data_IF_817885011721
#
_entry.id   IF_817885011721
#
_cell.length_a   1.000
_cell.length_b   1.000
_cell.length_c   1.000
_cell.angle_alpha   90.00
_cell.angle_beta   90.00
_cell.angle_gamma   90.00
#
_symmetry.space_group_name_H-M   'P 1'
#
loop_
_entity.id
_entity.type
_entity.pdbx_description
1 polymer ?
#
# COMPACT_ATOMS: atom_id res chain seq x y z
N UNK A 1 -3.47 4.93 2.01
CA UNK A 1 -4.18 6.52 1.13
C UNK A 1 -3.46 7.52 1.61
N UNK A 2 -3.15 7.53 2.92
CA UNK A 2 -2.70 8.27 3.83
C UNK A 2 -1.58 9.60 3.09
N UNK A 3 -0.79 9.29 1.99
CA UNK A 3 0.45 9.46 1.07
C UNK A 3 -0.15 10.40 -0.03
N UNK A 4 -1.78 9.82 -0.82
CA UNK A 4 -2.07 10.31 -1.59
C UNK A 4 -2.94 12.02 -1.29
N UNK A 5 -3.49 11.56 -0.03
CA UNK A 5 -4.51 12.56 0.50
C UNK A 5 -3.44 13.71 0.52
N UNK A 6 -1.98 13.95 0.98
CA UNK A 6 -1.47 15.05 0.81
C UNK A 6 -1.31 15.61 -0.18
N UNK A 7 -1.17 14.90 -1.40
CA UNK A 7 -1.28 15.45 -2.89
C UNK A 7 -2.59 15.55 -3.20
N UNK A 8 -3.54 15.35 -3.61
CA UNK A 8 -4.94 15.63 -3.50
C UNK A 8 -5.00 17.07 -2.60
N UNK A 9 -4.70 17.16 -1.13
CA UNK A 9 -5.27 18.34 -0.83
C UNK A 9 -4.28 19.37 -1.06
N UNK A 10 -3.34 19.08 -1.56
CA UNK A 10 -2.07 20.13 -1.89
C UNK A 10 -2.73 20.63 -3.42
N UNK A 11 -3.84 19.99 -4.65
CA UNK A 11 -4.32 20.27 -5.47
C UNK A 11 -5.77 21.10 -5.45
N UNK A 12 -5.84 21.40 -4.28
CA UNK A 12 -7.23 22.17 -3.66
C UNK A 12 -8.70 20.94 -3.46
N UNK A 13 -8.49 20.14 -2.95
CA UNK A 13 -9.08 19.25 -3.56
C UNK A 13 -10.04 18.31 -2.15
N UNK A 14 -11.06 18.61 -2.07
CA UNK A 14 -11.83 18.18 -0.79
C UNK A 14 -11.59 16.33 -0.25
N UNK A 15 -10.97 16.00 0.04
CA UNK A 15 -10.72 14.36 0.36
C UNK A 15 -11.14 14.35 1.74
N UNK A 16 -12.07 13.21 2.00
CA UNK A 16 -12.63 11.90 3.03
C UNK A 16 -11.74 10.87 2.94
N UNK A 17 -11.00 10.39 3.64
CA UNK A 17 -10.74 8.95 3.77
C UNK A 17 -11.60 8.21 4.59
N UNK A 18 -11.67 6.93 3.84
CA UNK A 18 -12.54 5.80 4.46
C UNK A 18 -11.64 4.74 4.65
N UNK A 19 -11.38 4.01 5.22
CA UNK A 19 -10.37 2.79 5.38
C UNK A 19 -10.75 2.03 6.94
N UNK A 20 -10.17 0.52 7.04
CA UNK A 20 -10.38 -0.50 8.18
C UNK A 20 -9.47 -0.25 9.07
N UNK A 21 -10.79 -0.81 10.25
CA UNK A 21 -9.04 -0.10 11.69
C UNK A 21 -8.90 -1.65 11.86
N UNK A 22 -7.84 -1.19 11.78
CA UNK A 22 -7.21 -2.90 12.30
C UNK A 22 -6.55 -2.89 13.81
N UNK A 23 -7.00 -3.09 14.60
CA UNK A 23 -6.71 -3.09 16.26
C UNK A 23 -4.98 -3.24 16.37
N UNK A 24 -4.39 -4.56 15.72
CA UNK A 24 -3.59 -5.19 15.84
C UNK A 24 -2.31 -5.24 14.96
N UNK A 25 -1.32 -5.63 15.06
CA UNK A 25 -0.36 -5.94 14.29
C UNK A 25 0.38 -7.17 14.64
N UNK A 26 1.12 -8.04 13.73
CA UNK A 26 2.03 -8.73 13.94
C UNK A 26 3.48 -8.52 14.78
N UNK A 27 3.37 -9.57 16.65
CA UNK A 27 4.42 -8.70 17.27
C UNK A 27 5.93 -9.65 16.99
N UNK A 28 6.90 -8.62 15.90
CA UNK A 28 7.98 -9.51 15.34
C UNK A 28 9.03 -10.17 16.58
N UNK A 29 8.59 -9.51 17.78
CA UNK A 29 10.41 -10.47 18.53
C UNK A 29 9.33 -11.07 19.06
N UNK A 30 8.38 -11.12 19.40
CA UNK A 30 8.03 -12.78 19.78
C UNK A 30 7.35 -13.67 18.74
N UNK A 31 7.63 -13.26 17.67
CA UNK A 31 7.14 -14.16 16.73
C UNK A 31 8.32 -15.26 16.32
N UNK A 32 9.60 -13.97 16.42
CA UNK A 32 11.12 -14.37 15.82
C UNK A 32 11.72 -15.48 17.36
N UNK A 33 11.29 -15.30 18.06
CA UNK A 33 11.21 -16.45 19.66
C UNK A 33 10.50 -17.69 19.20
N UNK A 34 9.22 -17.27 19.17
CA UNK A 34 8.35 -18.47 18.54
C UNK A 34 8.56 -19.36 17.32
N UNK A 35 9.64 -18.79 16.28
CA UNK A 35 10.34 -19.29 15.27
C UNK A 35 11.23 -19.84 15.50
N UNK A 36 12.14 -19.57 16.64
CA UNK A 36 13.40 -20.01 16.64
C UNK A 36 12.95 -21.34 17.91
N UNK A 37 11.93 -21.73 18.69
CA UNK A 37 11.63 -22.60 19.85
C UNK A 37 10.76 -23.55 18.97
N UNK A 38 10.52 -23.36 17.75
CA UNK A 38 9.45 -24.49 17.05
C UNK A 38 8.37 -24.06 17.76
N UNK A 39 7.44 -23.42 18.56
CA UNK A 39 6.31 -23.47 19.06
C UNK A 39 5.72 -21.88 18.65
N UNK A 40 5.54 -21.65 17.01
CA UNK A 40 4.22 -21.03 16.41
C UNK A 40 3.29 -21.72 15.79
N UNK A 41 2.19 -20.77 16.38
CA UNK A 41 0.56 -21.88 15.78
C UNK A 41 0.61 -20.36 14.46
N UNK A 42 0.25 -20.68 13.25
CA UNK A 42 0.67 -19.78 12.12
C UNK A 42 -1.05 -19.25 11.99
N UNK A 43 -2.11 -20.28 12.22
CA UNK A 43 -3.41 -19.49 12.98
C UNK A 43 -3.52 -18.85 13.73
N UNK A 44 -2.74 -18.87 14.99
CA UNK A 44 -2.80 -17.88 15.90
C UNK A 44 -1.42 -17.21 16.11
N UNK A 45 -0.87 -16.45 15.29
CA UNK A 45 0.29 -15.09 15.66
C UNK A 45 0.61 -14.31 16.58
N UNK A 46 1.71 -14.46 17.10
CA UNK A 46 1.55 -13.23 18.19
C UNK A 46 1.31 -11.84 17.87
N UNK A 47 0.24 -11.17 18.90
CA UNK A 47 -0.04 -9.83 18.09
C UNK A 47 0.10 -8.60 19.03
N UNK A 48 0.39 -7.52 18.79
CA UNK A 48 0.40 -6.60 19.72
C UNK A 48 -0.33 -5.22 19.00
N UNK A 49 -0.64 -4.40 19.85
CA UNK A 49 -1.65 -3.11 19.30
C UNK A 49 -1.45 -2.33 18.35
N UNK A 50 -1.64 -2.32 17.39
CA UNK A 50 -0.99 -1.42 16.01
C UNK A 50 -1.26 -0.09 16.29
N UNK A 51 -0.16 1.04 16.59
CA UNK A 51 -0.11 2.44 17.07
C UNK A 51 -0.12 3.08 16.03
N UNK A 52 -1.29 3.74 15.30
CA UNK A 52 -1.37 4.80 14.54
C UNK A 52 -0.47 6.22 14.38
N UNK A 53 -0.46 6.12 16.01
CA UNK A 53 0.29 7.48 16.16
C UNK A 53 2.05 7.56 15.72
N UNK A 54 2.44 6.07 15.41
CA UNK A 54 3.97 5.93 14.99
C UNK A 54 3.66 5.95 13.61
N UNK A 55 2.39 5.93 12.64
CA UNK A 55 2.54 6.19 11.36
C UNK A 55 3.40 7.05 10.80
N UNK A 56 4.22 7.12 9.54
CA UNK A 56 4.89 8.28 8.89
C UNK A 56 4.17 9.52 8.96
N UNK A 57 2.62 8.67 8.88
CA UNK A 57 1.30 10.20 8.59
C UNK A 57 0.79 9.46 10.00
N UNK A 58 0.73 9.92 10.63
CA UNK A 58 0.08 9.36 12.32
C UNK A 58 -1.27 9.77 12.06
N UNK A 59 -2.09 8.79 12.46
CA UNK A 59 -3.81 9.16 12.85
C UNK A 59 -3.91 8.88 14.63
N UNK A 60 -4.46 9.94 15.26
CA UNK A 60 -5.27 10.02 16.64
C UNK A 60 -6.37 9.20 16.75
N UNK A 61 -7.19 7.92 16.84
CA UNK A 61 -8.19 7.33 17.09
C UNK A 61 -8.34 7.47 18.42
N UNK A 62 -10.08 8.50 18.57
CA UNK A 62 -10.12 8.26 19.59
C UNK A 62 -10.63 7.04 20.39
N UNK A 63 -10.98 6.66 21.33
CA UNK A 63 -11.33 5.77 22.66
C UNK A 63 -12.54 5.13 22.16
N UNK A 64 -13.55 5.96 21.51
CA UNK A 64 -14.80 5.84 21.59
C UNK A 64 -15.11 6.54 19.78
N UNK A 65 -16.26 4.81 19.33
CA UNK A 65 -16.69 5.64 18.44
C UNK A 65 -17.61 6.67 18.15
N UNK A 66 -17.65 6.96 16.81
CA UNK A 66 -18.43 8.39 16.55
C UNK A 66 -19.64 8.41 16.16
N UNK A 67 -19.92 6.65 15.52
CA UNK A 67 -21.17 6.57 15.25
C UNK A 67 -20.86 4.94 14.66
N UNK A 68 -22.08 4.42 14.60
CA UNK A 68 -22.49 2.87 14.03
C UNK A 68 -22.75 2.79 12.78
N UNK A 69 -22.44 1.47 12.12
CA UNK A 69 -23.37 1.18 10.90
C UNK A 69 -23.43 -0.31 11.38
N UNK A 70 -24.80 -0.90 10.12
CA UNK A 70 -24.79 -2.48 10.44
C UNK A 70 -24.92 -2.69 9.06
N UNK A 71 -24.31 -3.82 8.44
CA UNK A 71 -23.91 -4.68 7.37
C UNK A 71 -24.50 -6.49 7.28
N UNK A 72 -24.41 -6.49 6.21
CA UNK A 72 -25.10 -7.97 6.21
C UNK A 72 -23.79 -8.53 5.23
N UNK A 73 -22.92 -9.76 5.72
CA UNK A 73 -22.21 -10.36 5.24
C UNK A 73 -22.75 -12.03 5.29
N UNK A 74 -22.73 -12.61 3.66
CA UNK A 74 -22.61 -13.77 3.82
C UNK A 74 -24.25 -14.29 4.22
N UNK A 75 -25.17 -13.54 4.28
CA UNK A 75 -26.31 -13.36 5.42
C UNK A 75 -26.17 -13.28 6.82
N UNK A 76 -25.30 -13.35 7.66
CA UNK A 76 -24.88 -12.64 8.94
C UNK A 76 -24.64 -11.01 9.07
N UNK A 77 -26.09 -10.85 10.16
CA UNK A 77 -25.36 -9.47 10.82
C UNK A 77 -24.32 -9.06 11.59
N UNK A 78 -23.59 -7.70 10.72
CA UNK A 78 -22.18 -7.61 11.18
C UNK A 78 -22.65 -6.09 11.61
N UNK A 79 -22.44 -6.27 12.92
CA UNK A 79 -21.84 -4.66 13.93
C UNK A 79 -20.57 -3.64 13.60
N UNK A 80 -20.77 -2.70 12.92
CA UNK A 80 -19.19 -1.88 12.65
C UNK A 80 -19.81 -0.86 13.96
N UNK A 81 -18.33 -0.41 13.96
CA UNK A 81 -17.97 1.30 15.34
C UNK A 81 -17.14 1.43 14.18
N UNK A 82 -17.70 3.35 14.15
CA UNK A 82 -16.69 3.54 13.34
C UNK A 82 -16.10 5.04 14.19
N UNK A 83 -15.12 5.59 13.82
CA UNK A 83 -14.59 6.03 14.18
C UNK A 83 -13.47 7.09 13.38
N UNK A 84 -14.03 8.83 14.07
CA UNK A 84 -13.85 9.60 13.22
C UNK A 84 -12.31 10.38 13.72
N UNK A 85 -11.41 10.70 12.71
CA UNK A 85 -9.87 11.22 13.06
C UNK A 85 -9.51 11.99 11.87
N UNK A 86 -8.62 12.98 11.95
CA UNK A 86 -7.56 13.71 11.02
C UNK A 86 -7.08 12.71 11.12
N UNK A 87 -5.63 13.24 9.52
CA UNK A 87 -4.43 13.03 9.65
C UNK A 87 -3.51 14.53 10.11
N UNK A 88 -2.08 14.72 9.82
CA UNK A 88 -1.43 15.96 10.35
C UNK A 88 -1.94 17.08 8.93
N UNK A 89 -2.22 16.78 8.02
CA UNK A 89 -2.89 17.75 7.17
C UNK A 89 -4.26 18.06 7.49
N UNK A 90 -5.03 17.65 8.55
CA UNK A 90 -6.46 18.07 9.00
C UNK A 90 -6.95 17.07 8.09
N UNK A 91 -6.89 16.03 7.34
CA UNK A 91 -8.16 15.44 6.30
C UNK A 91 -9.12 14.49 7.47
N UNK A 92 -9.85 14.46 7.25
CA UNK A 92 -10.85 13.80 7.81
C UNK A 92 -10.47 12.54 7.41
N UNK A 93 -11.10 11.43 8.46
CA UNK A 93 -10.35 10.14 8.22
C UNK A 93 -11.58 9.18 8.95
N UNK A 94 -11.96 8.37 8.52
CA UNK A 94 -13.23 7.33 9.58
C UNK A 94 -12.52 6.17 8.93
N UNK A 95 -12.34 5.50 10.67
CA UNK A 95 -12.12 3.89 9.96
C UNK A 95 -12.86 3.39 10.83
N UNK A 96 -12.97 2.34 10.33
CA UNK A 96 -13.89 1.15 10.95
C UNK A 96 -13.52 0.00 10.73
N UNK A 97 -14.26 -0.81 12.07
CA UNK A 97 -14.09 -2.12 12.29
C UNK A 97 -15.35 -2.93 13.18
N UNK A 98 -15.73 -4.21 12.58
CA UNK A 98 -16.54 -4.83 13.12
C UNK A 98 -16.26 -5.05 14.92
N UNK A 99 -16.96 -5.11 15.70
CA UNK A 99 -17.56 -5.71 16.96
C UNK A 99 -16.51 -6.58 17.50
N UNK A 100 -17.11 -7.85 16.51
CA UNK A 100 -16.24 -9.38 16.82
C UNK A 100 -14.75 -9.30 16.16
N UNK A 101 -14.07 -8.41 15.60
CA UNK A 101 -12.76 -8.34 15.46
C UNK A 101 -12.54 -9.92 14.64
N UNK A 102 -13.59 -10.03 13.32
CA UNK A 102 -13.21 -10.88 12.90
C UNK A 102 -12.25 -10.88 11.23
N UNK A 103 -13.15 -9.50 11.31
CA UNK A 103 -12.48 -9.04 9.45
C UNK A 103 -11.19 -8.09 9.10
N UNK A 104 -11.90 -6.94 10.72
CA UNK A 104 -10.41 -6.28 11.12
C UNK A 104 -9.55 -6.56 11.86
N UNK A 105 -9.57 -8.04 12.59
CA UNK A 105 -8.18 -8.15 13.26
C UNK A 105 -6.92 -7.83 13.26
N UNK A 106 -6.33 -8.10 11.49
CA UNK A 106 -5.33 -7.83 11.17
C UNK A 106 -5.12 -7.94 10.22
N UNK A 107 -4.13 -7.04 9.91
CA UNK A 107 -4.45 -6.28 8.39
C UNK A 107 -3.75 -7.84 7.35
N UNK A 108 -4.39 -8.25 5.90
CA UNK A 108 -3.78 -8.99 5.25
C UNK A 108 -4.15 -10.39 5.42
N UNK A 109 -4.85 -10.90 6.84
CA UNK A 109 -4.72 -11.99 7.47
C UNK A 109 -5.64 -12.87 6.92
N UNK A 110 -5.83 -13.94 6.09
CA UNK A 110 -6.99 -14.62 5.60
C UNK A 110 -7.35 -16.08 6.31
N UNK A 111 -7.60 -16.92 6.17
CA UNK A 111 -8.17 -18.12 6.50
C UNK A 111 -9.15 -18.92 5.82
N UNK A 112 -10.20 -19.72 6.31
CA UNK A 112 -10.90 -20.64 5.65
C UNK A 112 -12.28 -20.08 5.88
N UNK A 113 -12.82 -19.17 6.79
CA UNK A 113 -14.21 -18.53 6.94
C UNK A 113 -14.48 -19.18 8.49
N UNK A 114 -13.50 -19.81 9.26
CA UNK A 114 -13.85 -20.45 10.07
C UNK A 114 -13.37 -19.81 11.71
N UNK A 115 -12.05 -19.62 12.01
CA UNK A 115 -10.82 -18.79 12.74
C UNK A 115 -10.81 -17.35 12.08
N UNK A 116 -10.82 -17.49 10.73
CA UNK A 116 -10.13 -16.37 10.35
C UNK A 116 -10.91 -16.18 9.01
N UNK A 117 -11.72 -14.56 8.56
CA UNK A 117 -12.31 -14.74 7.46
C UNK A 117 -11.66 -15.26 5.90
N UNK A 118 -12.11 -15.45 5.02
CA UNK A 118 -11.55 -15.82 3.74
C UNK A 118 -11.19 -14.36 3.13
N UNK A 119 -10.61 -14.32 1.75
CA UNK A 119 -10.62 -13.25 1.37
C UNK A 119 -11.92 -12.74 0.24
N UNK A 120 -12.62 -13.80 0.24
CA UNK A 120 -13.80 -13.03 -0.58
C UNK A 120 -15.05 -12.40 0.70
N UNK A 121 -14.51 -12.84 1.97
CA UNK A 121 -15.46 -12.22 2.95
C UNK A 121 -15.31 -10.91 3.61
N UNK A 122 -13.71 -10.79 3.69
CA UNK A 122 -13.25 -9.25 3.88
C UNK A 122 -13.16 -8.49 2.64
N UNK A 123 -13.44 -8.95 1.63
CA UNK A 123 -13.94 -8.37 0.37
C UNK A 123 -15.47 -7.51 0.05
N UNK A 124 -16.20 -8.70 0.83
CA UNK A 124 -17.17 -8.55 0.98
C UNK A 124 -17.76 -7.29 2.04
N UNK A 125 -17.11 -7.93 3.00
CA UNK A 125 -16.90 -6.78 4.36
C UNK A 125 -16.55 -5.53 4.43
N UNK A 126 -15.30 -5.61 4.15
CA UNK A 126 -14.52 -4.08 3.64
C UNK A 126 -15.43 -3.19 2.82
N UNK A 127 -16.05 -3.23 1.47
CA UNK A 127 -16.79 -2.71 0.20
C UNK A 127 -18.43 -2.46 1.46
N UNK A 128 -18.40 -3.51 1.81
CA UNK A 128 -20.17 -2.86 2.13
C UNK A 128 -19.87 -1.85 3.43
N UNK A 129 -19.30 -2.35 4.41
CA UNK A 129 -18.88 -1.44 5.45
C UNK A 129 -18.70 0.31 5.09
N UNK A 130 -17.57 0.04 4.30
CA UNK A 130 -17.01 1.45 3.37
C UNK A 130 -18.30 2.02 3.00
N UNK A 131 -19.25 1.77 1.91
CA UNK A 131 -20.14 2.04 1.47
C UNK A 131 -21.43 2.53 2.23
N UNK A 132 -21.28 1.90 3.47
CA UNK A 132 -22.59 2.20 4.50
C UNK A 132 -22.03 3.21 5.20
N UNK A 133 -20.46 3.79 5.53
CA UNK A 133 -20.23 4.45 6.07
C UNK A 133 -20.04 5.94 5.57
N UNK A 134 -19.54 5.83 3.56
CA UNK A 134 -19.61 7.11 2.56
C UNK A 134 -21.32 7.39 3.29
N UNK A 135 -22.25 6.77 2.70
CA UNK A 135 -23.61 6.91 2.86
C UNK A 135 -24.14 8.10 3.99
N UNK A 136 -23.33 7.29 5.15
CA UNK A 136 -23.70 8.48 6.26
C UNK A 136 -23.17 9.61 6.53
N UNK A 137 -22.04 9.67 5.85
CA UNK A 137 -21.57 11.10 5.83
C UNK A 137 -21.88 12.02 4.76
N UNK A 138 -22.54 11.65 3.47
CA UNK A 138 -23.21 11.87 2.19
C UNK A 138 -24.39 12.33 2.60
N UNK A 139 -25.10 11.55 3.27
CA UNK A 139 -26.89 12.22 3.98
C UNK A 139 -26.56 13.18 5.07
N UNK A 140 -25.18 13.60 5.60
CA UNK A 140 -24.92 14.96 6.70
C UNK A 140 -24.59 15.69 5.70
N UNK A 141 -23.57 15.57 4.83
CA UNK A 141 -23.70 16.45 3.87
C UNK A 141 -24.64 17.39 2.84
N UNK A 142 -25.54 16.28 2.44
CA UNK A 142 -26.38 16.53 2.03
C UNK A 142 -27.63 17.27 2.61
N UNK A 143 -27.42 17.35 3.97
CA UNK A 143 -28.80 17.94 4.62
C UNK A 143 -27.87 19.01 5.06
N UNK A 144 -26.65 19.37 5.50
CA UNK A 144 -25.93 20.13 5.84
C UNK A 144 -25.69 21.69 4.46
N UNK A 145 -25.23 21.17 3.27
CA UNK A 145 -25.35 21.92 2.08
C UNK A 145 -26.13 22.41 1.46
N UNK A 146 -27.54 21.27 1.60
CA UNK A 146 -28.70 21.51 0.55
C UNK A 146 -28.26 21.51 -0.42
N UNK A 147 -29.20 22.26 -1.65
CA UNK A 147 -28.89 22.63 -3.15
C UNK A 147 -27.68 22.98 -3.19
N UNK A 148 -26.27 23.05 -2.97
CA UNK A 148 -25.05 22.66 -3.03
C UNK A 148 -24.36 21.78 -3.18
N UNK A 149 -24.83 21.06 -2.46
CA UNK A 149 -24.26 19.44 -2.52
C UNK A 149 -24.32 19.15 -3.56
N UNK A 150 -23.46 17.91 -4.45
CA UNK A 150 -22.32 17.42 -5.29
C UNK A 150 -22.52 16.35 -4.78
N UNK A 151 -22.93 15.36 -5.89
CA UNK A 151 -22.28 13.30 -5.77
C UNK A 151 -21.19 13.29 -6.00
N UNK A 152 -20.85 12.55 -4.37
CA UNK A 152 -19.29 12.40 -4.32
C UNK A 152 -18.11 11.26 -5.64
N UNK A 153 -16.53 11.69 -5.25
CA UNK A 153 -16.02 10.70 -6.34
C UNK A 153 -15.84 9.64 -5.10
N UNK A 154 -16.02 8.11 -5.50
CA UNK A 154 -15.49 7.28 -4.58
C UNK A 154 -14.52 6.55 -5.40
N UNK A 155 -13.54 6.42 -4.45
CA UNK A 155 -12.23 6.18 -5.24
C UNK A 155 -12.13 4.84 -4.39
N UNK A 156 -11.99 3.46 -5.01
CA UNK A 156 -11.69 2.27 -4.55
C UNK A 156 -10.42 1.63 -5.15
N UNK A 157 -9.24 1.01 -4.19
CA UNK A 157 -8.27 0.98 -4.49
C UNK A 157 -7.79 -0.74 -4.40
N UNK A 158 -7.14 -1.04 -5.16
CA UNK A 158 -7.16 -2.68 -5.56
C UNK A 158 -7.99 -3.73 -4.84
N UNK A 159 -8.13 -5.12 -5.85
CA UNK A 159 -8.79 -5.93 -5.81
C UNK A 159 -9.96 -6.16 -4.58
N UNK A 160 -9.54 -5.92 -3.54
CA UNK A 160 -10.08 -5.79 -2.25
C UNK A 160 -11.50 -5.16 -2.18
N UNK A 161 -11.07 -3.59 -2.64
CA UNK A 161 -12.03 -2.19 -2.84
C UNK A 161 -13.02 -2.42 -3.81
N UNK A 162 -12.78 -3.08 -4.56
CA UNK A 162 -13.25 -3.25 -6.15
C UNK A 162 -14.84 -3.14 -6.08
N UNK A 163 -14.99 -4.21 -5.15
CA UNK A 163 -16.77 -4.54 -5.01
C UNK A 163 -17.85 -3.47 -4.48
N UNK A 164 -17.06 -2.35 -3.95
CA UNK A 164 -17.91 -1.10 -3.54
C UNK A 164 -18.90 -0.59 -5.18
N UNK A 165 -18.37 -0.46 -5.85
CA UNK A 165 -18.74 0.24 -7.53
C UNK A 165 -20.18 -1.52 -7.77
N UNK A 166 -20.25 -2.48 -7.28
CA UNK A 166 -21.07 -3.88 -7.72
C UNK A 166 -22.30 -3.65 -7.18
N UNK A 167 -21.89 -3.62 -5.76
CA UNK A 167 -23.17 -3.72 -4.73
C UNK A 167 -24.32 -2.47 -5.09
N UNK A 168 -24.04 -0.93 -5.36
CA UNK A 168 -25.12 -0.54 -5.94
C UNK A 168 -25.81 -0.57 -7.12
N UNK A 169 -25.32 -1.73 -7.79
CA UNK A 169 -26.18 -1.95 -9.20
C UNK A 169 -27.13 -2.42 -8.72
N UNK A 170 -27.92 -3.62 -7.66
CA UNK A 170 -28.77 -4.26 -7.44
C UNK A 170 -29.06 -4.28 -6.17
N UNK A 171 -28.16 -3.94 -5.00
CA UNK A 171 -28.78 -4.07 -3.59
C UNK A 171 -29.37 -3.06 -3.17
N UNK A 172 -30.82 -3.11 -3.09
CA UNK A 172 -31.25 -1.92 -2.72
C UNK A 172 -30.62 -1.44 -1.36
N UNK A 173 -30.28 -1.91 -0.03
CA UNK A 173 -29.60 -0.70 0.81
C UNK A 173 -28.07 0.03 0.58
N UNK A 174 -27.73 -0.29 -0.68
CA UNK A 174 -26.90 0.52 -1.66
C UNK A 174 -27.44 1.01 -2.36
N UNK A 175 -28.95 1.69 -2.82
CA UNK A 175 -29.19 2.30 -4.03
C UNK A 175 -29.91 3.91 -3.20
N UNK A 176 -29.06 4.19 -2.85
CA UNK A 176 -29.43 5.67 -1.46
C UNK A 176 -28.90 7.05 -2.52
N UNK A 177 -29.74 7.89 -2.44
CA UNK A 177 -29.31 9.34 -3.42
C UNK A 177 -27.77 9.15 -3.43
N UNK A 178 -27.29 9.27 -2.42
CA UNK A 178 -25.38 9.25 -2.28
C UNK A 178 -24.40 8.30 -3.51
N UNK A 179 -25.18 7.18 -3.02
CA UNK A 179 -24.85 5.68 -3.74
C UNK A 179 -24.97 6.13 -5.18
N UNK A 180 -26.13 5.81 -5.62
CA UNK A 180 -26.50 6.00 -6.76
C UNK A 180 -25.80 7.37 -8.22
N UNK A 181 -25.58 7.75 -7.31
CA UNK A 181 -25.51 8.82 -8.16
C UNK A 181 -23.44 9.51 -7.83
N UNK A 182 -23.11 8.63 -7.16
CA UNK A 182 -21.74 8.68 -6.90
C UNK A 182 -20.97 8.49 -8.74
N UNK A 183 -20.17 9.28 -8.63
CA UNK A 183 -19.11 9.14 -9.40
C UNK A 183 -18.03 7.91 -8.95
N UNK A 184 -17.86 6.44 -9.89
CA UNK A 184 -16.70 5.20 -9.06
C UNK A 184 -15.84 5.81 -9.66
N UNK A 185 -14.42 5.31 -9.09
CA UNK A 185 -12.82 6.05 -10.00
C UNK A 185 -12.73 4.13 -8.81
N UNK A 186 -11.66 3.36 -9.84
CA UNK A 186 -11.42 1.93 -9.83
C UNK A 186 -9.97 1.86 -10.23
N UNK A 187 -9.52 1.90 -9.18
CA UNK A 187 -7.30 1.15 -9.36
C UNK A 187 -7.40 0.10 -9.01
N UNK A 188 -6.84 -0.62 -10.29
CA UNK A 188 -5.82 -2.09 -10.05
C UNK A 188 -4.28 -2.04 -10.16
N UNK A 189 -4.25 -3.10 -8.82
CA UNK A 189 -2.69 -2.66 -8.31
C UNK A 189 -1.27 -3.99 -8.93
N UNK A 190 -2.66 -4.97 -10.04
CA UNK A 190 -1.70 -6.09 -9.88
C UNK A 190 -2.26 -7.15 -10.74
N UNK A 191 -1.17 -7.44 -11.53
CA UNK A 191 -0.75 -8.49 -12.53
C UNK A 191 -1.68 -9.67 -11.91
N UNK A 192 -2.34 -10.05 -12.92
CA UNK A 192 -3.12 -11.76 -12.87
C UNK A 192 -3.31 -11.94 -12.09
N UNK A 193 -3.40 -11.51 -10.23
CA UNK A 193 -3.77 -11.91 -9.51
C UNK A 193 -5.11 -10.76 -9.14
N UNK A 194 -5.98 -11.71 -9.26
CA UNK A 194 -7.72 -10.94 -9.12
C UNK A 194 -8.23 -11.91 -7.70
N UNK A 195 -8.89 -11.57 -7.04
CA UNK A 195 -9.56 -11.83 -5.91
C UNK A 195 -10.55 -12.77 -6.74
N UNK A 196 -10.24 -14.41 -6.81
CA UNK A 196 -10.85 -15.31 -7.75
C UNK A 196 -11.62 -16.43 -7.02
N UNK A 197 -12.79 -16.93 -7.26
CA UNK A 197 -12.96 -18.71 -6.92
C UNK A 197 -13.58 -19.04 -7.43
N UNK A 198 -13.48 -20.85 -7.54
CA UNK A 198 -13.71 -21.65 -8.41
C UNK A 198 -15.31 -22.37 -8.23
N UNK A 199 -15.82 -23.17 -9.35
CA UNK A 199 -16.52 -24.07 -9.12
C UNK A 199 -17.84 -23.24 -8.44
N UNK A 200 -19.19 -23.69 -7.60
CA UNK A 200 -20.21 -24.08 -7.21
C UNK A 200 -19.88 -23.33 -5.66
N UNK A 201 -18.87 -23.50 -5.40
CA UNK A 201 -18.41 -22.89 -4.23
C UNK A 201 -18.57 -21.00 -3.60
N UNK A 202 -17.64 -20.94 -4.98
CA UNK A 202 -17.65 -19.40 -5.22
C UNK A 202 -18.90 -18.90 -5.78
N UNK A 203 -19.74 -19.44 -6.36
CA UNK A 203 -21.20 -19.07 -7.25
C UNK A 203 -22.35 -19.56 -5.76
N UNK A 204 -22.20 -20.14 -4.78
CA UNK A 204 -23.51 -20.17 -3.61
C UNK A 204 -22.86 -18.82 -3.10
N UNK A 205 -21.48 -18.59 -2.58
CA UNK A 205 -20.88 -17.50 -1.94
C UNK A 205 -21.67 -15.83 -2.29
N UNK A 206 -21.15 -15.73 -3.41
CA UNK A 206 -21.91 -14.51 -4.39
C UNK A 206 -23.29 -14.51 -4.09
N UNK A 207 -24.29 -15.54 -4.45
CA UNK A 207 -25.93 -15.52 -4.07
C UNK A 207 -26.33 -15.11 -2.54
N UNK A 208 -25.27 -15.69 -1.77
CA UNK A 208 -25.28 -15.67 -0.06
C UNK A 208 -24.85 -14.00 0.27
N UNK A 209 -24.12 -13.88 -0.56
CA UNK A 209 -23.87 -12.31 -0.98
C UNK A 209 -24.85 -11.23 -1.14
N UNK A 210 -25.53 -11.69 -1.46
CA UNK A 210 -27.24 -10.77 -1.90
C UNK A 210 -26.95 -10.64 -3.70
N UNK A 211 -25.92 -11.30 -4.23
CA UNK A 211 -25.44 -10.53 -5.95
C UNK A 211 -26.74 -12.08 -6.27
N UNK A 212 -27.96 -11.03 -7.06
CA UNK A 212 -28.78 -11.92 -7.84
C UNK A 212 -28.73 -13.22 -8.78
N UNK A 213 -28.85 -13.74 -8.93
CA UNK A 213 -28.66 -14.61 -9.77
C UNK A 213 -28.49 -14.49 -11.71
N UNK A 214 -29.21 -13.63 -12.21
CA UNK A 214 -29.28 -12.55 -13.50
C UNK A 214 -28.33 -12.19 -13.72
N UNK A 215 -27.50 -11.57 -12.46
CA UNK A 215 -25.97 -10.61 -12.39
C UNK A 215 -25.06 -11.86 -12.07
N UNK A 216 -25.41 -12.82 -12.07
CA UNK A 216 -24.00 -13.83 -11.76
C UNK A 216 -22.68 -13.20 -12.67
N UNK A 217 -23.32 -12.87 -13.80
CA UNK A 217 -22.19 -13.05 -15.40
C UNK A 217 -21.80 -11.67 -15.46
N UNK A 218 -21.30 -10.95 -14.28
CA UNK A 218 -20.78 -9.79 -13.98
C UNK A 218 -19.23 -10.47 -13.93
N UNK A 219 -19.26 -11.42 -12.58
CA UNK A 219 -18.47 -12.42 -11.71
C UNK A 219 -17.75 -13.08 -12.56
N UNK A 220 -18.39 -13.90 -13.66
CA UNK A 220 -17.68 -15.19 -14.65
C UNK A 220 -16.77 -14.14 -15.35
N UNK A 221 -15.57 -15.14 -15.51
CA UNK A 221 -14.16 -14.82 -16.64
C UNK A 221 -13.52 -16.38 -16.52
N UNK A 222 -13.96 -16.69 -17.73
CA UNK A 222 -13.11 -17.57 -18.47
C UNK A 222 -11.33 -17.45 -18.33
N UNK A 223 -11.11 -18.89 -18.00
CA UNK A 223 -9.49 -18.61 -17.43
C UNK A 223 -8.53 -18.55 -18.89
N UNK A 224 -7.76 -17.40 -19.08
CA UNK A 224 -7.03 -17.32 -20.26
C UNK A 224 -6.05 -18.48 -20.96
N UNK A 225 -5.62 -19.77 -20.09
CA UNK A 225 -4.95 -20.15 -19.86
C UNK A 225 -5.31 -21.95 -19.78
N UNK A 226 -6.19 -22.40 -20.68
CA UNK A 226 -6.43 -23.89 -21.21
C UNK A 226 -7.31 -25.42 -20.56
N UNK A 227 -8.12 -25.10 -19.94
CA UNK A 227 -8.82 -25.74 -19.42
C UNK A 227 -9.98 -25.46 -19.73
N UNK A 228 -10.62 -24.09 -20.23
CA UNK A 228 -12.31 -24.01 -20.64
C UNK A 228 -12.75 -23.41 -19.34
N UNK A 229 -12.35 -23.47 -18.21
CA UNK A 229 -12.68 -23.48 -16.64
C UNK A 229 -13.22 -21.55 -16.33
N UNK A 230 -14.06 -21.78 -15.93
CA UNK A 230 -15.11 -20.48 -15.70
C UNK A 230 -14.79 -20.09 -13.71
N UNK A 231 -14.23 -19.22 -13.39
CA UNK A 231 -14.30 -18.40 -12.21
C UNK A 231 -15.32 -17.33 -12.16
N UNK A 232 -15.47 -17.19 -10.80
CA UNK A 232 -15.87 -15.92 -10.07
C UNK A 232 -14.92 -15.15 -9.56
N UNK A 233 -14.49 -13.62 -10.38
CA UNK A 233 -13.44 -12.85 -9.90
C UNK A 233 -14.40 -11.50 -10.01
N UNK A 234 -14.33 -11.46 -8.78
CA UNK A 234 -14.21 -10.00 -7.56
C UNK A 234 -14.17 -8.86 -8.39
N UNK A 235 -12.75 -8.66 -8.86
CA UNK A 235 -11.94 -7.48 -8.93
C UNK A 235 -12.10 -7.35 -10.58
N UNK A 236 -12.34 -8.00 -11.07
CA UNK A 236 -13.02 -7.75 -12.85
C UNK A 236 -14.44 -7.75 -12.46
N UNK A 237 -15.33 -8.16 -11.59
CA UNK A 237 -16.69 -8.08 -11.66
C UNK A 237 -16.90 -6.03 -11.38
N UNK A 238 -16.03 -5.77 -10.48
CA UNK A 238 -15.70 -4.59 -9.64
C UNK A 238 -15.30 -3.21 -10.80
N UNK A 239 -14.45 -3.78 -11.61
CA UNK A 239 -13.72 -3.24 -12.64
C UNK A 239 -15.02 -3.02 -13.71
N UNK A 240 -15.71 -3.80 -14.13
CA UNK A 240 -16.74 -3.87 -15.02
C UNK A 240 -17.97 -3.04 -14.42
N UNK A 241 -18.34 -3.53 -13.36
CA UNK A 241 -19.20 -2.35 -12.52
C UNK A 241 -19.07 -0.74 -12.60
N UNK A 242 -18.22 -0.35 -12.75
CA UNK A 242 -17.68 0.83 -11.98
C UNK A 242 -17.44 1.55 -13.83
N UNK A 243 -17.56 1.13 -15.19
CA UNK A 243 -17.63 1.52 -16.29
C UNK A 243 -18.47 1.41 -16.71
N UNK A 244 -19.58 0.59 -15.82
CA UNK A 244 -21.43 0.51 -16.38
C UNK A 244 -21.88 1.71 -15.57
N UNK A 245 -21.21 2.19 -14.46
CA UNK A 245 -22.08 3.44 -13.58
C UNK A 245 -21.48 4.72 -14.33
N UNK A 246 -20.68 4.75 -15.71
CA UNK A 246 -19.99 5.79 -16.35
C UNK A 246 -18.78 6.46 -15.62
N UNK A 247 -18.32 5.55 -14.48
CA UNK A 247 -16.88 5.46 -13.97
C UNK A 247 -15.41 5.45 -14.69
N UNK A 248 -14.89 5.61 -13.61
CA UNK A 248 -13.36 5.64 -14.60
C UNK A 248 -12.61 4.35 -13.80
N UNK A 249 -11.91 3.91 -14.52
CA UNK A 249 -11.12 2.33 -13.94
C UNK A 249 -9.82 2.57 -14.63
N UNK A 250 -8.69 1.99 -13.59
CA UNK A 250 -7.48 2.51 -14.03
C UNK A 250 -6.72 1.74 -13.53
N UNK A 251 -5.20 1.33 -14.35
CA UNK A 251 -4.20 0.21 -13.68
C UNK A 251 -3.09 1.88 -13.11
N UNK A 252 -2.25 1.05 -13.28
CA UNK A 252 -0.68 1.87 -12.47
C UNK A 252 0.41 1.99 -12.93
N UNK A 253 0.03 1.94 -14.67
CA UNK A 253 0.68 2.31 -15.87
C UNK A 253 0.20 1.65 -16.72
N UNK A 254 0.61 2.32 -18.03
CA UNK A 254 0.07 2.15 -19.08
C UNK A 254 0.28 0.54 -19.81
N UNK A 255 0.89 -0.10 -19.63
CA UNK A 255 1.79 -1.24 -19.36
C UNK A 255 0.84 -2.60 -18.56
N UNK A 256 0.44 -1.84 -17.54
CA UNK A 256 -0.53 -2.17 -16.75
C UNK A 256 -1.91 -2.60 -17.12
N UNK A 257 -2.04 -1.33 -17.65
CA UNK A 257 -3.71 -0.92 -17.61
C UNK A 257 -3.87 -1.77 -19.32
N UNK A 258 -3.02 -2.22 -20.00
CA UNK A 258 -2.68 -2.81 -21.63
C UNK A 258 -3.23 -4.16 -20.72
N UNK A 259 -2.41 -4.77 -20.42
CA UNK A 259 -2.72 -6.10 -19.88
C UNK A 259 -3.84 -6.48 -18.94
N UNK A 260 -4.41 -5.86 -18.11
CA UNK A 260 -5.92 -5.88 -17.42
C UNK A 260 -6.64 -5.35 -18.54
N UNK A 261 -6.61 -5.11 -19.47
CA UNK A 261 -8.06 -4.78 -21.05
C UNK A 261 -8.34 -6.28 -21.41
N UNK A 262 -6.62 -7.32 -21.33
CA UNK A 262 -6.39 -8.14 -22.47
C UNK A 262 -7.68 -9.01 -21.67
N UNK A 263 -7.13 -9.17 -20.32
CA UNK A 263 -7.77 -10.08 -19.17
C UNK A 263 -9.17 -10.00 -18.83
N UNK A 264 -9.80 -8.32 -19.00
CA UNK A 264 -10.46 -8.04 -18.79
C UNK A 264 -11.49 -7.78 -20.53
N UNK A 265 -12.03 -8.49 -21.54
CA UNK A 265 -12.36 -8.49 -22.80
C UNK A 265 -13.60 -8.22 -22.61
N UNK A 266 -13.65 -6.02 -23.12
CA UNK A 266 -14.56 -5.31 -22.88
C UNK A 266 -15.92 -5.28 -23.30
N UNK A 267 -16.54 -5.73 -22.36
CA UNK A 267 -17.97 -5.43 -21.78
C UNK A 267 -18.59 -4.11 -22.49
N UNK A 268 -17.66 -2.76 -22.64
CA UNK A 268 -17.98 -1.31 -23.54
C UNK A 268 -16.70 -1.04 -24.13
N UNK A 269 -17.16 -0.22 -24.86
CA UNK A 269 -16.36 0.89 -25.04
C UNK A 269 -15.09 1.97 -24.89
N UNK A 270 -15.51 1.57 -23.59
CA UNK A 270 -14.68 2.37 -22.45
C UNK A 270 -13.26 1.81 -22.16
N UNK A 271 -12.15 3.11 -22.37
CA UNK A 271 -11.05 2.48 -21.63
C UNK A 271 -10.67 2.67 -20.60
N UNK A 272 -9.79 1.26 -19.80
CA UNK A 272 -9.29 1.26 -18.73
C UNK A 272 -7.89 1.77 -18.96
N UNK A 273 -7.72 3.01 -18.29
CA UNK A 273 -6.54 4.00 -18.26
C UNK A 273 -5.10 3.42 -17.77
N UNK A 274 -4.25 4.07 -18.23
CA UNK A 274 -3.01 4.05 -17.11
C UNK A 274 -2.47 5.11 -16.26
N UNK A 275 -3.12 5.14 -15.00
CA UNK A 275 -1.96 6.14 -14.49
C UNK A 275 -1.00 6.04 -13.98
N UNK A 276 0.19 6.48 -14.21
CA UNK A 276 1.68 5.53 -13.45
C UNK A 276 1.22 6.33 -12.01
N UNK A 277 1.71 5.17 -10.83
CA UNK A 277 2.03 5.49 -9.57
C UNK A 277 2.93 6.60 -9.39
N UNK A 278 2.60 8.15 -8.72
CA UNK A 278 3.66 8.84 -8.31
C UNK A 278 4.18 8.23 -6.65
N UNK A 279 4.97 9.30 -6.24
CA UNK A 279 5.60 9.15 -4.80
C UNK A 279 5.38 10.29 -4.05
N UNK A 280 5.00 10.72 -2.47
CA UNK A 280 5.56 12.05 -1.75
C UNK A 280 6.78 11.74 -1.59
N UNK A 281 7.53 13.13 -2.90
CA UNK A 281 9.04 12.92 -2.94
C UNK A 281 9.29 13.75 -2.23
N UNK A 282 9.07 14.37 -1.17
CA UNK A 282 9.49 15.25 -0.13
C UNK A 282 9.94 14.24 1.15
N UNK A 283 8.91 13.35 1.34
CA UNK A 283 9.38 12.16 2.04
C UNK A 283 10.64 10.88 1.68
N UNK A 284 9.89 10.27 0.40
CA UNK A 284 11.10 9.11 -0.28
C UNK A 284 12.69 9.74 -0.93
N UNK A 285 12.90 11.21 -0.87
CA UNK A 285 14.27 12.22 -0.96
C UNK A 285 14.95 12.24 0.33
N UNK A 286 13.93 12.10 1.50
CA UNK A 286 14.37 13.05 2.48
C UNK A 286 15.90 12.59 3.22
N UNK A 287 16.54 11.14 3.07
CA UNK A 287 17.90 11.03 3.19
C UNK A 287 18.35 11.29 1.98
N UNK A 288 18.85 11.41 0.85
CA UNK A 288 19.34 12.06 -0.07
C UNK A 288 19.40 13.68 -0.18
N UNK A 289 18.58 13.85 -0.14
CA UNK A 289 18.44 15.90 0.73
C UNK A 289 19.43 15.72 1.76
N UNK A 290 18.78 15.18 2.96
CA UNK A 290 19.86 15.58 3.97
C UNK A 290 20.87 15.41 3.58
N UNK A 291 21.68 14.34 3.10
CA UNK A 291 22.93 13.95 3.05
C UNK A 291 23.68 14.97 2.02
N UNK A 292 22.85 14.84 0.78
CA UNK A 292 23.30 16.41 -0.06
C UNK A 292 23.73 17.89 0.49
N UNK A 293 22.86 18.29 1.73
CA UNK A 293 22.93 19.54 2.34
C UNK A 293 24.17 19.29 3.45
N UNK A 294 24.02 17.95 3.63
CA UNK A 294 25.00 17.93 5.10
C UNK A 294 26.47 18.43 4.32
N UNK A 295 26.96 17.02 2.95
CA UNK A 295 28.08 17.51 2.16
C UNK A 295 28.71 18.57 1.65
N UNK A 296 27.57 19.84 2.28
CA UNK A 296 27.79 21.20 1.37
C UNK A 296 27.47 21.30 0.26
N UNK A 297 26.31 20.77 -0.57
CA UNK A 297 26.48 20.99 -1.69
C UNK A 297 24.89 22.37 -1.54
N UNK A 298 23.98 22.29 -0.26
CA UNK A 298 23.98 24.04 -0.35
C UNK A 298 24.69 24.86 0.30
N UNK A 299 24.06 26.66 0.42
CA UNK A 299 24.51 27.02 0.77
C UNK A 299 24.74 26.90 2.54
N UNK A 300 25.08 27.83 3.25
CA UNK A 300 25.97 27.66 4.26
C UNK A 300 24.40 28.22 5.66
N UNK A 301 24.02 28.90 4.64
CA UNK A 301 22.71 29.20 5.65
C UNK A 301 21.52 27.84 5.44
N UNK A 302 21.65 26.95 3.87
CA UNK A 302 20.58 25.75 4.45
C UNK A 302 21.57 25.20 5.24
N UNK A 303 22.83 24.51 5.33
CA UNK A 303 22.80 24.13 6.78
C UNK A 303 22.35 24.63 8.12
N UNK A 304 22.87 25.70 8.13
CA UNK A 304 22.37 26.57 9.43
C UNK A 304 20.94 26.17 9.69
N UNK A 305 20.03 26.64 8.61
CA UNK A 305 18.75 26.14 8.91
C UNK A 305 18.21 24.53 9.03
N UNK A 306 19.11 23.76 8.13
CA UNK A 306 18.96 22.48 8.63
C UNK A 306 18.98 22.31 10.36
N UNK A 307 20.08 22.61 10.98
CA UNK A 307 20.75 22.43 12.23
C UNK A 307 19.68 23.11 13.18
N UNK A 308 19.09 23.90 12.24
CA UNK A 308 17.73 24.79 12.99
C UNK A 308 16.57 23.63 13.51
N UNK A 309 16.36 23.53 12.24
CA UNK A 309 14.81 22.51 11.67
C UNK A 309 15.16 20.82 12.64
N UNK A 310 16.42 20.22 12.92
CA UNK A 310 16.74 19.02 13.38
C UNK A 310 16.14 19.55 14.75
N UNK A 311 16.87 20.74 14.99
CA UNK A 311 16.61 20.95 16.81
C UNK A 311 15.02 21.19 17.39
N UNK A 312 14.49 21.73 16.10
CA UNK A 312 13.11 22.22 16.59
C UNK A 312 12.15 20.56 16.00
N UNK A 313 12.52 19.93 15.61
CA UNK A 313 12.30 18.47 15.23
C UNK A 313 12.05 17.62 16.63
N UNK A 314 13.64 17.54 17.18
CA UNK A 314 13.62 16.77 18.51
C UNK A 314 13.38 17.25 19.50
N UNK A 315 13.15 18.84 19.72
CA UNK A 315 12.35 19.25 20.62
C UNK A 315 10.34 18.49 20.63
N UNK A 316 9.83 18.98 19.21
CA UNK A 316 8.56 18.59 18.77
C UNK A 316 8.29 16.99 18.95
N UNK A 317 8.79 16.36 18.93
CA UNK A 317 9.43 15.02 19.24
C UNK A 317 9.77 14.37 20.48
N UNK A 318 9.94 15.17 21.39
CA UNK A 318 10.79 14.20 22.79
C UNK A 318 9.21 13.77 23.44
N UNK A 319 9.28 13.10 24.46
CA UNK A 319 8.50 12.44 24.86
C UNK A 319 7.70 13.06 25.37
N UNK A 320 7.81 14.34 26.33
CA UNK A 320 6.97 15.47 26.70
C UNK A 320 5.94 15.94 25.69
N UNK A 321 6.75 16.02 24.48
CA UNK A 321 6.01 17.29 23.91
C UNK A 321 5.21 16.10 22.77
N UNK A 322 5.37 14.94 22.58
CA UNK A 322 4.40 13.48 21.83
C UNK A 322 2.84 13.69 23.12
N UNK A 323 3.58 13.57 24.45
CA UNK A 323 2.47 13.57 25.22
C UNK A 323 1.37 14.67 24.80
N UNK A 324 2.10 15.81 25.45
CA UNK A 324 1.01 16.93 25.33
C UNK A 324 0.55 17.30 24.23
N UNK A 325 0.98 16.62 22.68
CA UNK A 325 0.22 16.89 21.41
C UNK A 325 -1.07 15.58 21.84
N UNK A 326 -0.50 14.23 22.06
CA UNK A 326 -1.89 13.09 22.45
C UNK A 326 -2.96 13.93 23.51
N UNK A 327 -2.71 14.94 24.20
CA UNK A 327 -3.61 15.44 25.05
C UNK A 327 -4.89 16.85 24.16
N UNK A 328 -3.80 17.17 23.29
CA UNK A 328 -4.60 18.41 22.95
C UNK A 328 -4.77 18.07 21.36
N UNK A 329 -4.57 17.21 20.62
CA UNK A 329 -4.95 16.51 19.22
C UNK A 329 -4.26 17.66 18.04
N UNK A 330 -3.00 18.05 19.06
CA UNK A 330 -1.91 18.79 17.83
C UNK A 330 -0.77 18.07 17.16
N UNK A 331 -0.95 18.07 15.71
CA UNK A 331 0.72 17.12 15.26
C UNK A 331 2.08 17.80 14.87
N UNK A 332 2.07 18.24 16.35
CA UNK A 332 3.12 19.26 16.40
C UNK A 332 4.69 18.52 15.33
N UNK A 333 4.96 16.89 16.29
CA UNK A 333 6.06 16.54 15.50
C UNK A 333 5.91 16.15 14.22
N UNK A 334 4.52 15.65 13.75
CA UNK A 334 4.59 15.26 12.43
C UNK A 334 4.37 16.87 11.01
N UNK A 335 4.78 17.58 12.17
CA UNK A 335 4.46 19.12 11.30
C UNK A 335 6.13 19.73 11.12
N UNK A 336 7.04 19.69 12.19
CA UNK A 336 8.21 19.81 12.28
C UNK A 336 9.01 18.75 11.35
N UNK A 337 8.80 17.49 11.28
CA UNK A 337 9.13 16.47 10.20
C UNK A 337 8.85 16.97 8.88
N UNK A 338 7.61 17.19 8.08
CA UNK A 338 7.25 18.17 7.55
C UNK A 338 8.09 19.18 7.05
N UNK A 339 8.08 19.73 7.58
CA UNK A 339 8.45 21.54 7.54
C UNK A 339 9.81 21.16 6.96
N UNK A 340 10.95 20.29 7.44
CA UNK A 340 12.14 19.64 7.92
C UNK A 340 12.51 18.81 6.01
N UNK A 341 11.18 18.17 5.83
CA UNK A 341 11.35 17.26 4.55
C UNK A 341 10.97 18.28 3.58
N UNK A 342 10.29 19.30 3.78
CA UNK A 342 9.39 20.14 2.96
C UNK A 342 10.82 21.06 1.95
N UNK A 343 11.48 21.17 3.34
CA UNK A 343 12.64 22.20 3.42
C UNK A 343 14.04 21.85 2.40
N UNK A 344 14.37 20.74 2.95
CA UNK A 344 15.71 19.51 2.23
C UNK A 344 15.37 19.26 0.83
N UNK A 345 13.72 19.05 0.62
CA UNK A 345 13.36 19.09 -1.05
C UNK A 345 13.95 19.97 -2.03
N UNK A 346 13.28 21.04 -1.13
CA UNK A 346 13.59 22.47 -1.97
C UNK A 346 14.91 23.18 -2.05
N UNK A 347 16.09 22.45 -1.14
CA UNK A 347 17.49 23.15 -1.62
C UNK A 347 17.62 22.22 -2.23
N UNK A 348 17.72 20.69 -2.46
CA UNK A 348 17.86 19.89 -3.84
C UNK A 348 17.37 20.17 -4.44
N UNK A 349 16.36 20.94 -4.90
CA UNK A 349 15.60 21.26 -6.18
C UNK A 349 16.35 22.41 -6.89
N UNK A 350 16.76 23.43 -5.97
CA UNK A 350 17.36 24.90 -6.27
C UNK A 350 18.05 24.79 -6.63
N UNK A 351 18.80 23.40 -6.57
CA UNK A 351 20.68 23.09 -7.09
C UNK A 351 20.46 22.47 -8.00
N UNK A 352 19.64 21.64 -8.36
CA UNK A 352 19.25 20.62 -9.59
C UNK A 352 18.80 21.94 -10.77
N UNK A 353 17.86 22.75 -10.33
CA UNK A 353 17.36 23.23 -11.00
C UNK A 353 18.20 24.74 -11.34
N UNK A 354 19.27 25.38 -11.22
CA UNK A 354 20.12 26.31 -11.23
C UNK A 354 20.74 26.25 -12.34
N UNK A 355 20.62 27.35 -13.30
CA UNK A 355 21.28 27.03 -14.53
C UNK A 355 22.63 26.98 -14.82
N UNK A 356 22.90 28.19 -13.83
CA UNK A 356 24.89 27.41 -13.51
C UNK A 356 25.32 26.30 -13.04
N UNK A 357 24.31 25.35 -12.40
CA UNK A 357 24.47 23.61 -12.65
C UNK A 357 24.69 23.33 -13.59
N UNK A 358 26.06 22.80 -14.21
CA UNK A 358 26.40 21.85 -15.18
C UNK A 358 26.08 20.77 -14.72
N UNK A 359 26.15 19.48 -15.99
CA UNK A 359 26.21 18.04 -16.03
C UNK A 359 27.42 17.45 -15.08
N UNK A 360 28.13 17.75 -15.26
CA UNK A 360 29.29 17.31 -14.20
C UNK A 360 29.20 17.45 -13.03
N UNK A 361 28.93 18.94 -12.60
CA UNK A 361 28.74 19.12 -11.42
C UNK A 361 27.20 18.24 -10.55
N UNK A 362 26.16 18.45 -11.19
CA UNK A 362 24.98 17.16 -10.86
C UNK A 362 25.85 15.86 -11.22
N UNK A 363 26.37 15.21 -11.82
CA UNK A 363 27.00 13.91 -11.78
C UNK A 363 27.66 13.82 -10.87
N UNK A 364 28.76 14.84 -10.05
CA UNK A 364 29.54 14.47 -9.27
C UNK A 364 28.73 14.69 -7.91
N UNK A 365 28.29 15.35 -7.54
CA UNK A 365 27.18 15.61 -6.38
C UNK A 365 26.35 14.32 -6.21
N UNK A 366 25.99 13.73 -7.27
CA UNK A 366 24.43 12.54 -6.95
C UNK A 366 25.90 11.44 -6.89
N UNK A 367 26.69 11.33 -7.59
CA UNK A 367 27.57 9.91 -6.87
C UNK A 367 28.55 10.29 -5.18
N UNK A 368 28.12 11.51 -5.37
CA UNK A 368 28.92 11.31 -3.77
C UNK A 368 27.67 11.32 -2.90
N UNK A 369 27.06 11.88 -2.91
CA UNK A 369 25.67 12.04 -2.01
C UNK A 369 25.28 10.28 -1.90
N UNK A 370 24.75 9.33 -2.90
CA UNK A 370 24.91 8.26 -3.16
C UNK A 370 25.86 7.33 -2.52
N UNK A 371 27.14 6.90 -2.72
CA UNK A 371 27.99 6.75 -2.16
C UNK A 371 27.94 6.82 -0.63
N UNK A 372 27.53 8.39 -0.23
CA UNK A 372 27.97 8.13 1.33
C UNK A 372 26.75 7.72 2.08
N UNK A 373 25.92 7.98 1.65
CA UNK A 373 24.07 7.02 1.90
C UNK A 373 24.52 5.76 2.14
N UNK A 374 24.64 5.04 0.96
CA UNK A 374 25.42 3.79 0.82
C UNK A 374 25.97 3.06 1.42
N UNK A 375 27.27 3.62 2.11
CA UNK A 375 28.31 3.83 2.98
C UNK A 375 27.66 3.56 4.71
N UNK A 376 26.66 4.69 4.51
CA UNK A 376 25.80 5.08 6.36
C UNK A 376 24.43 3.66 6.24
N UNK A 377 24.29 3.25 4.93
CA UNK A 377 23.03 2.03 5.23
C UNK A 377 24.02 0.39 4.75
N UNK A 378 25.37 0.37 4.41
CA UNK A 378 26.48 -0.77 5.02
C UNK A 378 26.48 -0.60 6.51
N UNK A 379 26.66 0.76 7.15
CA UNK A 379 27.29 0.89 8.46
C UNK A 379 25.91 0.42 9.53
N UNK A 380 24.64 0.87 9.33
CA UNK A 380 23.23 0.71 9.98
C UNK A 380 23.11 -0.60 9.75
N UNK A 381 22.89 -0.97 8.59
CA UNK A 381 21.65 -2.25 7.81
C UNK A 381 22.47 -3.51 7.90
N UNK A 382 23.86 -3.60 7.48
CA UNK A 382 24.63 -4.24 6.77
C UNK A 382 25.33 -5.40 7.44
N UNK A 383 26.12 -4.26 8.19
CA UNK A 383 27.50 -4.92 9.01
C UNK A 383 26.95 -5.67 10.33
N UNK A 384 25.98 -4.60 10.96
CA UNK A 384 25.61 -5.77 12.21
C UNK A 384 24.86 -6.98 12.05
N UNK A 385 24.81 -7.16 10.91
CA UNK A 385 23.91 -8.31 10.37
C UNK A 385 24.62 -9.43 9.75
N UNK A 386 26.26 -9.50 9.21
CA UNK A 386 26.93 -10.17 8.11
C UNK A 386 26.36 -11.26 8.53
N UNK A 387 26.63 -12.28 9.93
CA UNK A 387 26.36 -13.36 9.61
C UNK A 387 24.95 -13.95 9.49
N UNK A 388 23.42 -13.21 9.68
CA UNK A 388 22.51 -13.30 9.99
C UNK A 388 21.90 -13.34 7.86
N UNK A 389 22.69 -11.98 7.48
CA UNK A 389 22.61 -12.17 5.85
C UNK A 389 23.67 -12.52 4.82
N UNK A 390 24.04 -13.94 5.96
CA UNK A 390 25.06 -14.68 5.17
C UNK A 390 26.31 -14.47 3.77
N UNK A 391 26.64 -12.88 4.33
CA UNK A 391 27.55 -12.27 3.46
C UNK A 391 29.22 -12.96 3.99
N UNK A 392 29.57 -13.21 2.88
CA UNK A 392 31.06 -13.58 3.16
C UNK A 392 32.15 -12.18 2.77
N UNK A 393 32.94 -11.94 3.22
CA UNK A 393 33.84 -11.00 2.83
C UNK A 393 35.21 -11.74 1.88
N UNK A 394 35.31 -11.56 0.07
CA UNK A 394 35.90 -12.42 0.15
C UNK A 394 37.65 -12.37 0.23
N UNK A 395 38.52 -13.50 0.93
CA UNK A 395 39.66 -13.88 1.08
C UNK A 395 40.41 -12.32 0.34
N UNK A 396 40.46 -12.04 -0.46
CA UNK A 396 41.44 -11.03 -0.84
C UNK A 396 41.24 -9.71 0.30
N UNK A 397 40.34 -9.31 0.81
CA UNK A 397 40.01 -8.48 1.19
C UNK A 397 40.20 -8.90 2.96
N UNK A 398 40.95 -9.62 3.08
CA UNK A 398 41.03 -10.15 4.60
C UNK A 398 41.75 -9.02 5.23
N UNK A 399 41.58 -8.72 6.60
CA UNK A 399 42.21 -7.70 7.14
C UNK A 399 42.12 -5.93 6.33
N UNK A 400 41.56 -5.87 5.43
CA UNK A 400 40.97 -4.68 4.85
C UNK A 400 39.20 -4.21 4.28
N UNK A 401 38.85 -4.83 5.04
CA UNK A 401 37.34 -4.81 5.25
C UNK A 401 36.96 -3.46 4.93
N UNK A 402 37.47 -2.42 5.33
CA UNK A 402 36.65 -1.21 4.95
C UNK A 402 37.10 -1.43 3.73
N UNK A 403 38.33 -1.67 2.98
CA UNK A 403 38.26 -1.29 1.68
C UNK A 403 37.31 -2.31 0.76
N UNK A 404 36.85 -3.33 1.20
CA UNK A 404 35.80 -4.28 0.57
C UNK A 404 34.08 -3.52 0.72
N UNK A 405 33.90 -2.94 1.77
CA UNK A 405 33.28 -1.92 2.05
C UNK A 405 32.70 -0.83 0.56
N UNK A 406 34.06 0.21 0.84
CA UNK A 406 34.15 0.85 -0.01
C UNK A 406 33.87 0.79 -1.38
N UNK A 407 34.57 -0.56 -1.71
CA UNK A 407 34.40 -0.86 -3.33
C UNK A 407 32.72 -1.21 -3.80
N UNK A 408 32.09 -2.14 -2.39
CA UNK A 408 31.17 -2.24 -2.34
C UNK A 408 30.02 -1.46 -2.75
N UNK A 409 30.15 -0.24 -1.66
CA UNK A 409 29.61 0.94 -1.85
C UNK A 409 29.16 1.56 -3.31
N UNK A 410 30.52 1.61 -3.92
CA UNK A 410 30.70 1.63 -5.19
C UNK A 410 30.17 1.48 -6.30
N UNK A 411 29.40 -0.09 -6.01
CA UNK A 411 28.74 -0.85 -6.91
C UNK A 411 27.44 0.35 -7.38
N UNK A 412 26.93 0.03 -8.72
CA UNK A 412 25.29 0.10 -8.92
C UNK A 412 24.28 -0.57 -7.81
N UNK A 413 23.47 0.32 -7.13
CA UNK A 413 22.39 -0.94 -5.99
C UNK A 413 21.54 -0.95 -7.37
N UNK A 414 20.62 -1.56 -7.03
CA UNK A 414 18.98 -1.97 -7.81
C UNK A 414 18.85 -2.54 -6.00
N UNK A 415 17.13 -1.70 -6.08
CA UNK A 415 16.45 -2.03 -4.77
C UNK A 415 15.02 -2.66 -5.01
N UNK A 416 14.41 -3.83 -4.36
CA UNK A 416 13.20 -3.95 -4.79
C UNK A 416 13.12 -4.14 -2.93
N UNK A 417 11.99 -2.98 -2.46
CA UNK A 417 11.03 -3.01 -1.08
C UNK A 417 9.30 -3.38 -1.47
N UNK A 418 8.75 -4.20 -0.53
CA UNK A 418 7.50 -4.61 -1.02
C UNK A 418 7.09 -5.91 -0.57
N UNK A 419 6.11 -6.69 -0.61
CA UNK A 419 5.63 -7.79 -0.47
C UNK A 419 6.20 -8.81 -1.40
N UNK A 420 6.45 -9.92 -0.53
CA UNK A 420 7.28 -10.73 -1.44
C UNK A 420 6.07 -11.93 -1.45
N UNK A 421 5.21 -11.83 -2.94
CA UNK A 421 4.49 -12.53 -3.70
C UNK A 421 4.65 -12.56 -4.90
N UNK A 422 4.43 -13.95 -5.13
CA UNK A 422 4.60 -13.96 -6.45
C UNK A 422 3.81 -13.39 -7.75
N UNK A 423 2.79 -12.45 -7.54
CA UNK A 423 2.47 -11.53 -8.43
C UNK A 423 3.09 -10.36 -8.44
N UNK A 424 3.95 -9.99 -7.17
CA UNK A 424 4.32 -8.73 -7.04
C UNK A 424 5.75 -8.50 -6.74
N UNK A 425 6.63 -9.71 -7.52
CA UNK A 425 7.82 -10.06 -7.33
C UNK A 425 8.66 -9.51 -8.39
N UNK A 426 8.22 -9.62 -9.57
CA UNK A 426 8.44 -8.54 -10.54
C UNK A 426 9.24 -9.75 -11.23
N UNK A 427 9.69 -10.87 -10.98
CA UNK A 427 10.36 -12.10 -11.66
C UNK A 427 9.75 -12.53 -12.95
N UNK A 428 8.73 -12.61 -13.75
CA UNK A 428 8.44 -12.37 -14.19
C UNK A 428 8.72 -11.54 -15.84
N UNK A 429 9.38 -10.33 -15.14
CA UNK A 429 9.68 -9.09 -16.11
C UNK A 429 10.90 -8.35 -15.80
N UNK A 430 10.96 -7.67 -14.97
CA UNK A 430 12.59 -6.87 -14.50
C UNK A 430 13.09 -7.49 -13.22
N UNK A 431 12.84 -7.98 -12.16
CA UNK A 431 13.58 -8.74 -11.41
C UNK A 431 13.76 -10.33 -12.07
N UNK A 432 14.07 -10.99 -13.46
CA UNK A 432 13.77 -12.31 -13.11
C UNK A 432 15.18 -12.92 -13.29
N UNK A 433 15.11 -14.19 -12.69
CA UNK A 433 16.35 -15.02 -12.18
C UNK A 433 17.99 -14.62 -13.39
N UNK A 434 17.30 -14.67 -14.65
CA UNK A 434 18.03 -14.18 -15.72
C UNK A 434 18.69 -12.96 -15.37
N UNK A 435 17.53 -11.64 -15.03
CA UNK A 435 17.78 -10.33 -15.00
C UNK A 435 18.89 -10.37 -13.98
N UNK A 436 18.67 -10.82 -12.98
CA UNK A 436 19.79 -11.10 -11.48
C UNK A 436 21.11 -11.70 -11.63
N UNK A 437 21.21 -12.81 -12.38
CA UNK A 437 22.06 -13.03 -12.57
C UNK A 437 23.19 -12.43 -13.38
N UNK A 438 22.25 -12.08 -14.46
CA UNK A 438 23.09 -10.77 -15.85
C UNK A 438 23.60 -9.57 -14.74
N UNK A 439 22.77 -8.88 -13.84
CA UNK A 439 23.18 -7.78 -13.66
C UNK A 439 24.26 -8.17 -12.40
N UNK A 440 24.38 -8.88 -11.73
CA UNK A 440 25.61 -9.64 -10.84
C UNK A 440 26.64 -9.68 -11.43
N UNK A 441 26.62 -10.71 -12.94
CA UNK A 441 27.74 -10.76 -13.70
C UNK A 441 28.56 -9.14 -13.88
N UNK A 442 27.39 -8.14 -14.10
CA UNK A 442 27.48 -6.81 -14.65
C UNK A 442 28.54 -6.32 -13.03
N UNK A 443 28.46 -6.64 -12.07
CA UNK A 443 28.65 -5.70 -10.82
C UNK A 443 27.68 -4.80 -10.32
N UNK A 444 26.14 -5.39 -10.94
CA UNK A 444 25.59 -4.73 -9.61
C UNK A 444 25.01 -5.57 -8.46
N UNK A 445 24.56 -4.58 -7.44
CA UNK A 445 24.22 -5.31 -6.26
C UNK A 445 22.43 -5.20 -6.13
N UNK A 446 22.20 -6.59 -5.63
CA UNK A 446 20.32 -6.52 -5.45
C UNK A 446 20.60 -6.57 -4.30
N UNK A 447 19.35 -5.74 -3.85
CA UNK A 447 18.98 -5.59 -2.38
C UNK A 447 17.46 -5.90 -2.13
N UNK A 448 17.18 -6.52 -1.26
CA UNK A 448 15.90 -7.25 -1.50
C UNK A 448 15.16 -7.02 -0.34
N UNK A 449 13.89 -6.01 -0.30
CA UNK A 449 13.69 -5.47 1.08
C UNK A 449 12.48 -6.71 0.81
N UNK A 450 12.35 -8.11 1.28
CA UNK A 450 11.10 -8.30 0.70
C UNK A 450 10.48 -8.56 2.49
N UNK A 451 8.99 -8.10 2.27
CA UNK A 451 8.20 -8.09 3.46
C UNK A 451 7.60 -9.80 3.25
N UNK A 452 8.15 -11.18 3.93
CA UNK A 452 7.55 -11.99 4.14
C UNK A 452 6.31 -12.22 4.09
N UNK A 453 4.72 -12.48 3.54
CA UNK A 453 3.54 -12.89 3.90
C UNK A 453 3.41 -14.19 4.29
N UNK A 454 2.89 -14.48 5.26
CA UNK A 454 2.50 -16.00 6.17
C UNK A 454 1.85 -16.06 5.56
N UNK A 455 1.19 -16.81 4.54
CA UNK A 455 0.19 -17.88 4.36
C UNK A 455 0.30 -18.71 4.03
N UNK A 456 -0.46 -19.76 3.96
CA UNK A 456 -0.88 -21.17 3.82
C UNK A 456 -0.03 -21.52 2.86
N UNK A 457 0.59 -21.08 1.66
CA UNK A 457 1.48 -21.35 0.82
C UNK A 457 2.51 -20.63 0.95
N UNK A 458 3.27 -20.08 1.43
CA UNK A 458 4.91 -19.23 1.86
C UNK A 458 5.85 -20.30 2.15
N UNK A 459 5.29 -21.64 2.59
CA UNK A 459 6.08 -22.68 2.89
C UNK A 459 6.21 -23.18 1.57
N UNK A 460 5.96 -23.40 0.47
CA UNK A 460 6.25 -24.74 -0.42
C UNK A 460 7.07 -24.00 -1.08
N UNK A 461 7.76 -23.17 -1.24
CA UNK A 461 8.40 -22.18 -2.27
C UNK A 461 7.74 -22.36 -3.36
N UNK A 462 8.66 -21.64 -4.64
CA UNK A 462 8.17 -21.96 -6.38
C UNK A 462 8.59 -23.61 -6.23
N UNK A 463 7.33 -24.08 -6.52
CA UNK A 463 7.30 -25.44 -6.88
C UNK A 463 8.41 -25.74 -8.09
N UNK A 464 9.41 -25.41 -7.94
CA UNK A 464 9.88 -25.80 -9.80
C UNK A 464 10.07 -27.01 -10.29
N UNK A 465 9.14 -27.76 -10.04
CA UNK A 465 8.77 -29.11 -10.85
C UNK A 465 6.79 -29.01 -10.65
N UNK A 466 6.55 -28.30 -10.36
CA UNK A 466 4.88 -28.29 -10.67
C UNK A 466 5.15 -27.14 -11.99
N UNK A 467 5.74 -28.15 -13.17
CA UNK A 467 5.00 -27.80 -14.56
C UNK A 467 3.25 -27.41 -14.62
N UNK A 468 2.56 -27.43 -13.81
CA UNK A 468 0.98 -26.96 -13.50
C UNK A 468 1.36 -25.16 -13.31
N UNK A 469 2.58 -24.21 -13.26
CA UNK A 469 2.82 -22.64 -13.44
C UNK A 469 3.74 -22.13 -13.86
N UNK A 470 4.83 -23.07 -14.65
CA UNK A 470 5.76 -22.72 -15.79
C UNK A 470 5.38 -23.29 -16.73
N UNK A 471 5.41 -22.72 -17.84
CA UNK A 471 5.33 -23.31 -19.17
C UNK A 471 4.48 -22.19 -20.42
N UNK A 472 5.49 -21.50 -21.00
CA UNK A 472 4.92 -20.68 -22.00
C UNK A 472 6.38 -20.51 -22.60
N UNK A 473 6.54 -21.24 -23.87
CA UNK A 473 7.81 -20.91 -24.55
C UNK A 473 7.33 -19.92 -25.49
N UNK A 474 8.20 -18.62 -25.49
CA UNK A 474 7.94 -17.54 -26.05
C UNK A 474 8.57 -17.98 -27.37
N UNK A 475 7.62 -17.44 -28.64
CA UNK A 475 7.70 -17.40 -29.61
C UNK A 475 7.26 -15.72 -29.76
#
# INVERSE_FOLDING_TARGET
MQYLTRALKALGLEVIIVEPYYPYEIDKEELKKRIADKSIDWEDPPLKAFDYEKLPIPLRVPKKPDFHVTVMVQGKVVKVDVFKTENDERVPVYLYKDRDEFFTKLLYFYGKGQKHPTAFEVSEFLTKAGLMVIDHIENKMMKDEGDAWVPPVIASQDGQALLASVWSLFHKDFQTKALVLAHYMSTTHTYRNTIYGEGDGARQYLLRAGVPENWLWLFKRLMPKGDGRYVYDLTRAGLIATLIRYGFANGVSDAHATEIRRFTPQVFHKAIYGITNGDLISLTLREFARKFVELGYGSQEAKNRLEELQRNLREACSVKAVEQDLKTGNFDCAQAQRELDEYLYEQLWRFVDNPDSDRNSLTEMFVKVQYELKMEYIDKHIKPYLVELNIQIPEEFKGQENLFWKKFAALPWVGYSGRWVNEKWGLLRAFTEYNIKWGLKHGMVFIILANPQFYRDTEKGPDVNSREQFGGSYY
#
